data_IF_782897139647
#
_entry.id   IF_782897139647
#
_cell.length_a   1.000
_cell.length_b   1.000
_cell.length_c   1.000
_cell.angle_alpha   90.00
_cell.angle_beta   90.00
_cell.angle_gamma   90.00
#
_symmetry.space_group_name_H-M   'P 1'
#
loop_
_entity.id
_entity.type
_entity.pdbx_description
1 polymer ?
#
# COMPACT_ATOMS: atom_id res chain seq x y z
N UNK A 1 -7.54 26.32 29.35
CA UNK A 1 -7.68 24.90 30.22
C UNK A 1 -7.37 24.00 29.17
N UNK A 2 -6.00 23.83 28.22
CA UNK A 2 -6.14 22.37 27.96
C UNK A 2 -4.50 21.96 27.37
N UNK A 3 -4.01 21.43 28.48
CA UNK A 3 -2.86 20.78 28.33
C UNK A 3 -2.21 20.03 26.60
N UNK A 4 -1.35 20.69 26.12
CA UNK A 4 -0.78 19.68 24.80
C UNK A 4 0.11 19.01 25.92
N UNK A 5 0.40 18.02 25.46
CA UNK A 5 1.40 16.75 26.03
C UNK A 5 2.73 17.09 25.09
N UNK A 6 3.70 17.68 25.62
CA UNK A 6 5.11 17.72 25.14
C UNK A 6 5.82 16.16 25.18
N UNK A 7 6.62 15.80 24.24
CA UNK A 7 7.16 14.30 24.21
C UNK A 7 7.99 14.18 22.82
N UNK A 8 8.81 15.23 22.09
CA UNK A 8 9.90 14.28 21.74
C UNK A 8 10.97 15.27 21.40
N UNK A 9 12.02 15.12 22.49
CA UNK A 9 12.98 16.39 22.39
C UNK A 9 14.46 15.80 23.44
N UNK A 10 14.54 14.44 23.53
CA UNK A 10 15.69 14.04 24.01
C UNK A 10 16.29 12.89 23.29
N UNK A 11 17.13 13.46 22.35
CA UNK A 11 17.84 12.36 21.52
C UNK A 11 18.79 12.67 20.74
N UNK A 12 19.93 13.96 20.81
CA UNK A 12 20.62 14.48 20.13
C UNK A 12 21.76 14.89 20.86
N UNK A 13 21.93 14.22 21.66
CA UNK A 13 23.50 14.83 22.55
C UNK A 13 24.50 14.10 23.26
N UNK A 14 24.24 12.82 22.66
CA UNK A 14 25.33 11.68 23.09
C UNK A 14 26.37 10.80 21.96
N UNK A 15 26.37 11.52 21.14
CA UNK A 15 26.79 10.77 19.87
C UNK A 15 28.55 11.72 19.50
N UNK A 16 28.49 12.49 19.96
CA UNK A 16 29.73 13.45 19.57
C UNK A 16 31.09 13.78 20.70
N UNK A 17 30.77 12.75 21.55
CA UNK A 17 31.86 12.56 22.76
C UNK A 17 32.89 11.08 22.15
N UNK A 18 32.61 10.66 21.43
CA UNK A 18 33.34 9.53 21.15
C UNK A 18 34.74 9.52 20.19
N UNK A 19 34.95 10.35 20.17
CA UNK A 19 35.92 10.50 18.53
C UNK A 19 37.74 11.40 19.25
N UNK A 20 38.35 11.13 20.51
CA UNK A 20 39.76 11.56 20.95
C UNK A 20 39.64 10.68 21.98
N UNK A 21 41.40 9.62 21.56
CA UNK A 21 41.53 8.88 22.55
C UNK A 21 42.68 7.56 21.99
N UNK A 22 43.76 7.56 22.70
CA UNK A 22 44.19 6.24 21.85
C UNK A 22 44.54 4.97 22.82
N UNK A 23 44.36 4.42 22.40
CA UNK A 23 44.60 2.94 22.90
C UNK A 23 44.19 1.86 22.78
N UNK A 24 45.31 0.91 21.68
CA UNK A 24 44.71 -0.32 21.34
C UNK A 24 44.37 -1.80 22.15
N UNK A 25 44.86 -1.57 23.26
CA UNK A 25 44.28 -2.98 24.15
C UNK A 25 42.86 -2.51 24.75
N UNK A 26 42.30 -1.52 24.82
CA UNK A 26 40.72 -1.39 24.86
C UNK A 26 39.76 -1.88 24.19
N UNK A 27 40.08 -2.61 23.50
CA UNK A 27 39.40 -2.99 21.69
C UNK A 27 38.48 -4.24 21.84
N UNK A 28 39.36 -5.33 22.69
CA UNK A 28 38.97 -6.62 23.11
C UNK A 28 38.07 -6.85 24.36
N UNK A 29 37.38 -5.87 24.95
CA UNK A 29 36.50 -5.64 25.91
C UNK A 29 34.94 -5.11 25.30
N UNK A 30 35.00 -4.01 24.29
CA UNK A 30 34.07 -3.39 23.99
C UNK A 30 33.07 -4.19 22.58
N UNK A 31 33.52 -5.12 22.44
CA UNK A 31 32.66 -6.06 21.43
C UNK A 31 31.70 -7.37 22.04
N UNK A 32 31.53 -7.07 23.37
CA UNK A 32 30.69 -8.34 23.74
C UNK A 32 29.79 -7.69 25.16
N UNK A 33 29.47 -6.32 24.83
CA UNK A 33 28.42 -6.23 25.63
C UNK A 33 27.84 -4.82 25.09
N UNK A 34 26.67 -5.26 23.90
CA UNK A 34 25.55 -4.38 23.35
C UNK A 34 24.91 -6.24 22.99
N UNK A 35 24.34 -6.55 23.89
CA UNK A 35 23.50 -7.66 23.58
C UNK A 35 22.36 -6.58 23.78
N UNK A 36 21.43 -5.77 22.80
CA UNK A 36 20.31 -5.18 22.65
C UNK A 36 19.52 -6.21 23.47
N UNK A 37 18.87 -5.76 24.54
CA UNK A 37 18.34 -6.97 25.24
C UNK A 37 16.85 -6.76 24.85
N UNK A 38 16.98 -7.67 23.94
CA UNK A 38 15.60 -8.33 23.58
C UNK A 38 15.10 -8.47 24.84
N UNK A 39 13.89 -7.61 25.52
CA UNK A 39 13.19 -8.21 26.36
C UNK A 39 12.48 -8.60 25.59
N UNK A 40 12.49 -10.34 26.04
CA UNK A 40 11.37 -10.89 25.38
C UNK A 40 10.27 -10.82 26.32
N UNK A 41 9.61 -9.72 26.22
CA UNK A 41 8.15 -9.63 26.41
C UNK A 41 7.59 -11.00 26.06
N UNK A 42 6.96 -11.74 27.11
CA UNK A 42 6.36 -12.98 27.06
C UNK A 42 5.40 -13.10 26.23
N UNK A 43 4.85 -13.20 24.96
CA UNK A 43 4.11 -13.09 24.09
C UNK A 43 3.13 -14.15 25.26
N UNK A 44 2.66 -13.70 25.57
CA UNK A 44 1.22 -13.95 26.54
C UNK A 44 0.35 -14.98 25.23
N UNK A 45 0.52 -17.01 25.29
CA UNK A 45 0.20 -17.35 24.71
C UNK A 45 -1.06 -17.45 24.88
N UNK A 46 -1.76 -17.04 23.79
CA UNK A 46 -3.64 -17.74 23.18
C UNK A 46 -3.28 -18.83 22.92
N UNK A 47 -4.15 -20.12 23.56
CA UNK A 47 -3.57 -20.99 22.75
C UNK A 47 -5.00 -22.06 22.07
N UNK A 48 -5.96 -21.12 21.88
CA UNK A 48 -7.28 -20.88 20.81
C UNK A 48 -6.75 -19.88 20.43
N UNK A 49 -7.34 -20.39 18.79
CA UNK A 49 -6.93 -19.53 17.60
C UNK A 49 -8.22 -19.21 17.04
N UNK A 50 -8.47 -17.48 17.45
CA UNK A 50 -10.04 -16.87 17.35
C UNK A 50 -11.00 -17.42 15.88
N UNK A 51 -11.86 -17.70 15.91
CA UNK A 51 -12.65 -17.89 14.41
C UNK A 51 -12.21 -16.68 13.76
N UNK A 52 -12.30 -17.03 12.12
CA UNK A 52 -11.78 -16.21 11.40
C UNK A 52 -12.86 -14.71 11.68
N UNK A 53 -12.52 -13.51 11.61
CA UNK A 53 -13.54 -12.57 11.37
C UNK A 53 -14.39 -12.56 10.12
N UNK A 54 -15.43 -12.14 9.66
CA UNK A 54 -16.09 -11.65 8.82
C UNK A 54 -15.31 -10.89 8.26
N UNK A 55 -15.12 -10.75 6.52
CA UNK A 55 -15.67 -9.94 6.02
C UNK A 55 -15.22 -8.71 6.02
N UNK A 56 -14.48 -7.31 6.34
CA UNK A 56 -15.34 -6.52 6.48
C UNK A 56 -15.24 -5.76 5.03
N UNK A 57 -16.24 -5.03 4.99
CA UNK A 57 -16.90 -4.81 3.66
C UNK A 57 -16.64 -3.01 3.46
N UNK A 58 -16.30 -2.18 4.82
CA UNK A 58 -15.89 -1.21 4.48
C UNK A 58 -14.47 -1.23 4.43
N UNK A 59 -13.55 -2.54 4.63
CA UNK A 59 -12.17 -2.19 3.84
C UNK A 59 -12.27 -2.89 2.51
N UNK A 60 -13.06 -4.23 2.64
CA UNK A 60 -12.72 -4.96 1.00
C UNK A 60 -13.80 -4.52 0.52
N UNK A 61 -13.92 -4.59 -0.94
CA UNK A 61 -14.40 -4.64 -2.02
C UNK A 61 -14.68 -5.64 -2.98
N UNK A 62 -15.56 -6.76 -3.00
CA UNK A 62 -15.68 -7.66 -3.95
C UNK A 62 -16.19 -7.27 -5.22
N UNK A 63 -15.87 -8.48 -6.00
CA UNK A 63 -16.11 -8.37 -7.83
C UNK A 63 -17.60 -7.71 -8.09
N UNK A 64 -19.22 -8.40 -7.13
CA UNK A 64 -19.70 -7.54 -7.32
C UNK A 64 -19.77 -6.06 -7.09
N UNK A 65 -19.00 -5.73 -6.30
CA UNK A 65 -19.11 -4.01 -5.65
C UNK A 65 -18.55 -2.99 -6.81
N UNK A 66 -17.55 -3.46 -7.05
CA UNK A 66 -16.28 -3.02 -8.67
C UNK A 66 -17.35 -2.94 -9.49
N UNK A 67 -18.10 -3.76 -10.21
CA UNK A 67 -19.00 -4.32 -11.37
C UNK A 67 -19.80 -3.09 -11.09
N UNK A 68 -20.20 -2.80 -10.09
CA UNK A 68 -21.77 -1.51 -10.01
C UNK A 68 -20.80 -0.16 -9.92
N UNK A 69 -19.76 -0.13 -9.89
CA UNK A 69 -19.03 1.71 -9.38
C UNK A 69 -18.53 2.06 -10.74
N UNK A 70 -17.91 0.99 -12.07
CA UNK A 70 -17.51 1.12 -12.74
C UNK A 70 -18.50 2.28 -13.79
N UNK A 71 -17.67 3.14 -13.89
CA UNK A 71 -18.63 4.49 -15.24
C UNK A 71 -19.42 5.01 -14.20
N UNK A 72 -19.81 5.05 -12.90
CA UNK A 72 -20.37 5.84 -11.68
C UNK A 72 -19.70 6.91 -11.27
N UNK A 73 -20.80 8.25 -11.94
CA UNK A 73 -20.26 9.54 -10.73
C UNK A 73 -19.71 9.02 -9.99
N UNK A 74 -18.89 10.19 -8.91
CA UNK A 74 -18.24 10.28 -8.01
C UNK A 74 -17.75 8.59 -7.56
N UNK A 75 -16.89 7.90 -8.26
CA UNK A 75 -16.36 6.76 -8.20
C UNK A 75 -15.45 6.70 -8.72
N UNK A 76 -13.69 5.93 -8.34
CA UNK A 76 -12.70 5.59 -9.03
C UNK A 76 -12.06 4.38 -8.77
N UNK A 77 -11.82 3.80 -9.69
CA UNK A 77 -11.07 2.42 -9.84
C UNK A 77 -9.78 3.10 -9.92
N UNK A 78 -8.82 2.26 -8.93
CA UNK A 78 -7.75 2.78 -8.92
C UNK A 78 -6.63 1.11 -9.45
N UNK A 79 -6.22 1.48 -10.40
CA UNK A 79 -5.22 0.28 -11.50
C UNK A 79 -3.76 0.30 -10.41
N UNK A 80 -3.12 0.16 -9.81
CA UNK A 80 -1.45 0.24 -9.33
C UNK A 80 -0.55 -0.88 -9.77
N UNK A 81 -1.26 -1.23 -10.80
CA UNK A 81 -0.02 -2.28 -11.08
C UNK A 81 0.98 -1.44 -12.10
N UNK A 82 2.07 -2.16 -12.88
CA UNK A 82 2.79 -1.95 -13.80
C UNK A 82 1.90 -1.25 -15.27
N UNK A 83 2.89 -0.25 -16.22
CA UNK A 83 1.78 0.20 -17.08
C UNK A 83 1.60 -1.29 -18.00
N UNK A 84 2.91 -2.08 -18.29
CA UNK A 84 2.43 -3.36 -19.14
C UNK A 84 1.23 -3.98 -18.53
N UNK A 85 1.35 -4.03 -17.31
CA UNK A 85 0.18 -4.73 -17.12
C UNK A 85 -1.31 -4.31 -17.39
N UNK A 86 -1.00 -2.89 -16.96
CA UNK A 86 -2.42 -1.61 -17.08
C UNK A 86 -2.82 -1.80 -18.96
N UNK A 87 -1.76 -1.63 -19.73
CA UNK A 87 -2.04 -1.46 -21.22
C UNK A 87 -2.66 -2.90 -21.59
N UNK A 88 -2.24 -3.86 -21.11
CA UNK A 88 -2.82 -5.26 -21.40
C UNK A 88 -1.59 -6.13 -22.18
N UNK A 89 -0.60 -6.02 -22.11
CA UNK A 89 1.03 -6.61 -22.68
C UNK A 89 1.26 -7.84 -21.59
N UNK A 90 0.53 -7.79 -20.70
CA UNK A 90 0.83 -8.88 -19.34
C UNK A 90 -0.13 -9.16 -18.30
N UNK A 91 -0.75 -10.46 -18.29
CA UNK A 91 -1.49 -10.28 -17.27
C UNK A 91 -0.75 -10.65 -15.54
N UNK A 92 0.06 -11.63 -15.36
CA UNK A 92 1.52 -11.70 -14.42
C UNK A 92 2.76 -10.43 -14.52
N UNK A 93 2.86 -9.74 -13.36
CA UNK A 93 3.85 -9.39 -13.35
C UNK A 93 5.40 -9.67 -13.43
N UNK A 94 5.28 -10.98 -13.50
CA UNK A 94 6.53 -12.03 -14.11
C UNK A 94 6.45 -12.20 -15.90
N UNK A 95 5.32 -11.44 -17.18
CA UNK A 95 5.66 -11.34 -17.82
C UNK A 95 4.36 -12.50 -18.54
N UNK A 96 4.01 -13.16 -18.00
CA UNK A 96 3.29 -14.45 -18.52
C UNK A 96 1.46 -14.41 -18.49
N UNK A 97 1.01 -15.11 -19.66
CA UNK A 97 -0.08 -15.08 -19.34
C UNK A 97 -1.03 -15.93 -19.14
N UNK A 98 -2.07 -15.87 -17.79
CA UNK A 98 -2.55 -16.71 -17.27
C UNK A 98 -3.38 -17.32 -18.26
N UNK A 99 -3.76 -18.61 -18.23
CA UNK A 99 -4.61 -19.75 -19.52
C UNK A 99 -6.33 -19.39 -18.65
N UNK A 100 -6.62 -19.18 -19.62
CA UNK A 100 -8.07 -18.44 -19.91
C UNK A 100 -8.12 -17.23 -19.56
N UNK A 101 -6.88 -16.31 -19.22
CA UNK A 101 -7.05 -15.12 -18.48
C UNK A 101 -6.79 -14.17 -19.72
N UNK A 102 -7.61 -12.70 -19.38
CA UNK A 102 -7.28 -11.46 -20.51
C UNK A 102 -6.41 -10.69 -19.88
N UNK A 103 -5.51 -10.22 -20.92
CA UNK A 103 -4.93 -9.19 -20.67
C UNK A 103 -5.62 -7.44 -20.60
N UNK A 104 -5.37 -6.91 -19.38
CA UNK A 104 -5.81 -5.16 -19.87
C UNK A 104 -6.08 -4.58 -18.67
N UNK A 105 -7.15 -3.82 -18.10
CA UNK A 105 -7.57 -3.18 -16.87
C UNK A 105 -8.96 -3.24 -16.60
N UNK A 106 -9.32 -2.57 -15.68
CA UNK A 106 -10.97 -2.34 -15.32
C UNK A 106 -11.47 -1.19 -16.46
N UNK A 107 -12.24 -1.16 -16.89
CA UNK A 107 -12.81 0.00 -17.15
C UNK A 107 -13.01 1.34 -16.72
N UNK A 108 -12.09 2.04 -17.09
CA UNK A 108 -12.10 3.71 -16.33
C UNK A 108 -11.53 3.83 -15.42
N UNK A 109 -10.33 2.84 -15.09
CA UNK A 109 -9.51 2.22 -14.01
C UNK A 109 -8.39 3.55 -14.48
N UNK A 110 -8.07 4.56 -13.12
CA UNK A 110 -7.45 5.83 -13.41
C UNK A 110 -5.95 5.04 -12.75
N UNK A 111 -4.63 4.73 -13.90
CA UNK A 111 -3.39 4.28 -13.39
C UNK A 111 -2.42 5.06 -12.94
N UNK A 112 -1.68 4.22 -11.67
CA UNK A 112 -1.36 5.23 -10.68
C UNK A 112 -0.25 3.62 -9.96
N UNK A 113 0.93 4.08 -10.78
CA UNK A 113 1.37 2.67 -10.65
C UNK A 113 2.68 2.81 -9.17
N UNK A 114 2.14 1.70 -8.38
CA UNK A 114 2.80 1.81 -6.46
C UNK A 114 4.34 1.90 -6.33
N UNK A 115 5.04 1.15 -7.49
CA UNK A 115 6.61 1.50 -7.33
C UNK A 115 6.81 3.43 -7.39
N UNK A 116 5.64 4.04 -7.39
CA UNK A 116 6.33 5.56 -7.53
C UNK A 116 6.06 6.04 -5.61
N UNK A 117 5.52 5.30 -5.39
CA UNK A 117 5.40 5.66 -3.52
C UNK A 117 6.76 5.30 -2.31
N UNK A 118 7.81 5.13 -3.47
CA UNK A 118 9.32 4.45 -2.40
C UNK A 118 10.65 5.32 -3.22
N UNK A 119 10.69 5.86 -2.06
CA UNK A 119 12.69 6.36 -2.04
C UNK A 119 13.40 5.30 -2.86
N UNK A 120 14.42 5.66 -2.52
CA UNK A 120 15.65 4.65 -3.41
C UNK A 120 16.06 3.47 -1.92
N UNK A 121 15.65 3.90 -0.96
CA UNK A 121 15.96 3.07 0.26
C UNK A 121 14.69 2.26 0.76
N UNK A 122 13.62 2.12 0.19
CA UNK A 122 12.26 1.25 0.20
C UNK A 122 11.53 2.26 1.16
N UNK A 123 12.26 3.41 1.64
CA UNK A 123 10.67 3.93 2.81
C UNK A 123 9.47 4.84 1.97
N UNK A 124 8.66 5.40 2.31
CA UNK A 124 7.58 5.91 1.82
C UNK A 124 8.15 7.36 1.39
N UNK A 125 7.79 7.73 0.40
CA UNK A 125 7.85 8.83 -0.15
C UNK A 125 7.39 10.40 0.77
N UNK A 126 7.90 11.77 1.11
CA UNK A 126 6.99 12.71 1.90
C UNK A 126 5.81 12.96 1.55
N UNK A 127 4.90 12.95 2.35
CA UNK A 127 3.32 13.19 1.97
C UNK A 127 3.19 14.09 0.69
N UNK A 128 4.17 15.32 0.51
CA UNK A 128 4.11 16.20 -0.67
C UNK A 128 4.24 15.42 -1.94
N UNK A 129 5.11 14.99 -1.81
CA UNK A 129 5.73 13.64 -2.87
C UNK A 129 4.44 12.57 -3.33
N UNK A 130 4.06 12.05 -2.40
CA UNK A 130 3.23 11.11 -2.36
C UNK A 130 1.58 11.61 -3.13
N UNK A 131 1.05 13.02 -2.51
CA UNK A 131 0.11 13.34 -3.56
C UNK A 131 0.38 13.79 -5.06
N UNK A 132 1.64 14.05 -5.20
CA UNK A 132 1.95 14.22 -6.59
C UNK A 132 2.12 12.51 -7.32
N UNK A 133 2.31 11.67 -6.18
CA UNK A 133 2.45 10.31 -7.13
C UNK A 133 1.55 9.63 -7.84
N UNK A 134 0.66 9.71 -6.61
CA UNK A 134 -1.08 9.37 -6.77
C UNK A 134 -2.09 10.55 -6.38
N UNK A 135 -2.19 11.26 -7.45
CA UNK A 135 -3.24 12.45 -7.38
C UNK A 135 -4.59 11.19 -7.65
N UNK A 136 -5.52 11.64 -6.76
CA UNK A 136 -6.70 11.18 -6.87
C UNK A 136 -7.66 12.23 -6.85
N UNK A 137 -9.04 11.89 -7.09
CA UNK A 137 -10.24 13.12 -6.91
C UNK A 137 -9.95 13.14 -5.00
N UNK A 138 -10.75 14.55 -4.78
CA UNK A 138 -10.96 14.64 -3.30
C UNK A 138 -12.13 13.89 -3.41
N UNK A 139 -12.38 13.54 -2.49
CA UNK A 139 -13.55 12.64 -1.91
C UNK A 139 -15.01 13.15 -1.32
N UNK A 140 -15.69 13.43 -1.87
CA UNK A 140 -16.79 13.69 -0.70
C UNK A 140 -17.46 12.60 0.33
N UNK A 141 -18.14 12.73 0.93
CA UNK A 141 -18.74 11.56 1.91
C UNK A 141 -19.88 10.29 0.84
N UNK A 142 -20.48 10.67 -0.44
CA UNK A 142 -20.41 10.05 -1.16
C UNK A 142 -19.71 9.17 -2.00
N UNK A 143 -18.65 9.73 -2.10
CA UNK A 143 -17.35 9.47 -3.37
C UNK A 143 -17.07 8.29 -2.60
N UNK A 144 -16.77 7.27 -3.78
CA UNK A 144 -15.37 5.84 -3.46
C UNK A 144 -14.40 5.97 -3.99
N UNK A 145 -13.43 5.60 -3.54
CA UNK A 145 -11.84 5.20 -4.17
C UNK A 145 -11.99 3.32 -3.58
N UNK A 146 -11.75 2.75 -4.98
CA UNK A 146 -11.06 0.97 -4.70
C UNK A 146 -10.17 1.19 -5.50
N UNK A 147 -9.10 0.34 -4.89
CA UNK A 147 -7.66 -0.24 -5.07
C UNK A 147 -8.05 -1.59 -5.54
N UNK A 148 -6.82 -1.62 -6.42
CA UNK A 148 -6.34 -3.08 -6.66
C UNK A 148 -5.12 -3.27 -7.48
N UNK A 149 -4.55 -4.50 -7.72
CA UNK A 149 -3.33 -4.69 -8.62
C UNK A 149 -3.33 -6.12 -9.01
N UNK A 150 -2.58 -6.87 -8.91
CA UNK A 150 -2.94 -8.49 -9.35
C UNK A 150 -3.34 -9.51 -8.21
N UNK A 151 -3.48 -9.39 -6.89
CA UNK A 151 -3.72 -10.17 -6.22
C UNK A 151 -3.63 -9.54 -4.71
N UNK A 152 -4.48 -8.04 -4.65
CA UNK A 152 -4.69 -7.70 -3.29
C UNK A 152 -3.31 -6.64 -2.86
N UNK A 153 -2.06 -7.22 -2.95
CA UNK A 153 -0.90 -7.15 -1.95
C UNK A 153 -0.45 -5.96 -2.16
N UNK A 154 -0.40 -5.10 -3.49
CA UNK A 154 -0.11 -3.52 -3.82
C UNK A 154 -1.49 -3.04 -3.62
N UNK A 155 -2.63 -3.11 -4.04
CA UNK A 155 -3.50 -2.49 -3.70
C UNK A 155 -4.06 -1.87 -2.10
N UNK A 156 -3.55 -3.11 -1.15
CA UNK A 156 -3.42 -3.18 -0.08
C UNK A 156 -2.15 -2.22 0.69
N UNK A 157 -1.52 -1.83 -0.03
CA UNK A 157 -0.09 -1.07 0.20
C UNK A 157 -0.54 0.48 0.23
N UNK A 158 -1.40 0.50 -1.74
CA UNK A 158 -1.64 1.80 -1.96
C UNK A 158 -3.27 2.52 -1.19
N UNK A 159 -3.95 1.51 -0.89
CA UNK A 159 -5.38 1.62 0.52
C UNK A 159 -4.46 2.33 1.88
N UNK A 160 -3.17 1.89 2.00
CA UNK A 160 -2.55 2.07 3.70
C UNK A 160 -2.14 3.34 3.23
N UNK A 161 -1.37 4.27 1.97
CA UNK A 161 -0.76 4.87 1.41
C UNK A 161 -1.88 6.39 1.90
N UNK A 162 -3.58 5.92 0.75
CA UNK A 162 -4.33 6.98 0.85
C UNK A 162 -5.02 7.03 1.97
N UNK A 163 -5.25 5.76 3.18
CA UNK A 163 -5.86 6.35 4.37
C UNK A 163 -5.37 6.82 5.59
N UNK A 164 -3.85 6.00 5.77
CA UNK A 164 -3.28 6.18 6.80
C UNK A 164 -2.59 7.23 6.68
N UNK A 165 -1.65 7.72 5.70
CA UNK A 165 -0.85 8.81 5.30
C UNK A 165 -1.53 9.91 4.72
N UNK A 166 -1.98 9.83 3.82
CA UNK A 166 -2.95 11.29 3.25
C UNK A 166 -4.30 11.29 3.99
N UNK A 167 -5.10 10.43 4.42
CA UNK A 167 -5.79 10.75 5.60
C UNK A 167 -7.61 10.72 4.68
N UNK A 168 -7.68 9.83 3.59
CA UNK A 168 -9.13 9.56 2.90
C UNK A 168 -9.65 8.41 3.51
N UNK A 169 -10.69 9.05 3.49
CA UNK A 169 -11.65 8.26 4.51
C UNK A 169 -12.38 6.56 4.06
N UNK A 170 -12.56 7.14 2.21
CA UNK A 170 -13.92 6.17 1.27
C UNK A 170 -13.08 5.31 0.77
N UNK A 171 -11.83 4.65 0.84
CA UNK A 171 -11.17 3.45 0.32
C UNK A 171 -11.01 2.20 0.73
N UNK A 172 -11.46 1.45 -0.26
CA UNK A 172 -11.52 -0.03 -0.27
C UNK A 172 -10.54 -0.47 -0.88
N UNK A 173 -10.23 -1.85 -0.66
CA UNK A 173 -9.11 -2.76 -0.97
C UNK A 173 -9.92 -3.85 -1.97
N UNK A 174 -10.14 -3.81 -3.17
CA UNK A 174 -10.46 -5.18 -3.97
C UNK A 174 -9.48 -6.40 -4.49
N UNK A 175 -9.12 -6.80 -3.46
CA UNK A 175 -8.06 -7.98 -3.36
C UNK A 175 -8.40 -9.23 -4.05
N UNK A 176 -9.57 -9.43 -4.41
CA UNK A 176 -9.86 -10.16 -6.05
C UNK A 176 -8.81 -10.04 -7.21
N UNK A 177 -8.54 -8.83 -7.35
CA UNK A 177 -7.81 -7.53 -8.07
C UNK A 177 -7.56 -8.70 -9.39
N UNK A 178 -7.08 -8.02 -10.54
CA UNK A 178 -6.69 -8.52 -11.78
C UNK A 178 -6.48 -10.10 -11.94
N UNK A 179 -6.20 -11.29 -10.68
CA UNK A 179 -6.45 -12.70 -10.78
C UNK A 179 -7.87 -13.14 -11.15
N UNK A 180 -9.02 -12.54 -10.08
CA UNK A 180 -9.85 -12.78 -10.23
C UNK A 180 -11.00 -11.87 -11.33
N UNK A 181 -10.48 -10.48 -11.65
CA UNK A 181 -11.39 -9.95 -13.11
C UNK A 181 -10.84 -10.50 -14.41
N UNK A 182 -10.01 -10.49 -14.65
CA UNK A 182 -8.72 -10.84 -15.48
C UNK A 182 -9.90 -12.60 -16.13
N UNK A 183 -10.32 -13.53 -15.22
CA UNK A 183 -10.37 -14.49 -15.07
C UNK A 183 -12.11 -14.58 -15.20
N UNK A 184 -12.94 -14.13 -15.10
CA UNK A 184 -14.33 -13.35 -14.97
C UNK A 184 -15.17 -13.76 -16.25
N UNK A 185 -15.59 -14.45 -16.83
CA UNK A 185 -16.03 -14.29 -18.00
C UNK A 185 -16.60 -12.74 -18.72
N UNK A 186 -17.67 -12.78 -17.66
CA UNK A 186 -18.66 -11.41 -17.74
C UNK A 186 -18.21 -10.22 -17.32
N UNK A 187 -16.97 -9.73 -17.09
CA UNK A 187 -16.24 -8.90 -16.48
C UNK A 187 -16.08 -8.17 -18.04
N UNK A 188 -15.95 -7.18 -17.87
CA UNK A 188 -15.50 -5.89 -19.13
C UNK A 188 -14.34 -5.64 -18.67
N UNK A 189 -13.08 -5.33 -19.74
CA UNK A 189 -11.79 -5.12 -20.00
C UNK A 189 -11.52 -4.46 -20.88
N UNK A 190 -10.84 -3.21 -20.55
CA UNK A 190 -9.82 -2.40 -21.71
C UNK A 190 -8.42 -2.61 -21.60
N UNK A 191 -8.14 -2.27 -22.96
CA UNK A 191 -6.83 -2.28 -23.21
C UNK A 191 -6.13 -1.22 -24.17
N UNK A 192 -4.84 -0.88 -23.42
CA UNK A 192 -3.96 0.20 -24.39
C UNK A 192 -4.22 1.52 -23.62
N UNK A 193 -3.74 2.61 -23.51
CA UNK A 193 -3.37 3.89 -22.78
C UNK A 193 -5.06 4.40 -23.44
N UNK A 194 -5.70 4.21 -21.78
CA UNK A 194 -7.31 5.68 -21.65
C UNK A 194 -6.37 7.04 -21.71
N UNK A 195 -6.69 7.85 -22.13
CA UNK A 195 -6.28 9.33 -22.20
C UNK A 195 -6.52 9.94 -20.67
N UNK A 196 -5.55 10.27 -19.80
CA UNK A 196 -6.01 11.17 -18.91
C UNK A 196 -6.90 11.85 -18.92
N UNK A 197 -8.30 11.68 -18.41
CA UNK A 197 -9.47 12.40 -17.85
C UNK A 197 -8.92 13.71 -17.57
N UNK A 198 -9.10 14.82 -18.37
CA UNK A 198 -8.34 16.55 -17.87
C UNK A 198 -8.97 16.57 -16.62
#
# INVERSE_FOLDING_TARGET
MLRIRSGVRILAAEALRACQGPNPELLTRRLARRRLSCSAETVQQQTEIPPLAERDAELFADLPAVREIIGRAGTTVLDVRSEAEFVGERFWPSGGMQPGGRAGHIPTAVHRPFGQLYDARGAFLPVEELLKAMPVPELEEEDELITYCTVGGRAATAWYVLTEILGHKQVRVYDGSWAEWGLSADAPVETGKVPASA
#
